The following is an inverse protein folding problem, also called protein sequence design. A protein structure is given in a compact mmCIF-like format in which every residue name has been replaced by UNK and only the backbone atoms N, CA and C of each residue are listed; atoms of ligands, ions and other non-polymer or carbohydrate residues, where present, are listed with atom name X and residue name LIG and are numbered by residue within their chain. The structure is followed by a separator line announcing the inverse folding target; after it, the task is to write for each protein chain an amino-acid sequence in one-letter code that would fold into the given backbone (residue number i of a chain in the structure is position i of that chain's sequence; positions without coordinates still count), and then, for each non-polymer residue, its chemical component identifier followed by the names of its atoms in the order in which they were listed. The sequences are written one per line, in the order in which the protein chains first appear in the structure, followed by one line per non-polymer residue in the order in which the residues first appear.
data_IF_437493645578
#
_entry.id   IF_437493645578
#
_cell.length_a   1.000
_cell.length_b   1.000
_cell.length_c   1.000
_cell.angle_alpha   90.00
_cell.angle_beta   90.00
_cell.angle_gamma   90.00
#
_symmetry.space_group_name_H-M   'P 1'
#
loop_
_entity.id
_entity.type
_entity.pdbx_description
1 polymer ?
#
# COMPACT_ATOMS: atom_id res chain seq x y z
N UNK A 1 8.51 -16.84 -9.25
CA UNK A 1 9.17 -15.50 -9.51
C UNK A 1 8.33 -14.97 -8.22
N UNK A 2 8.81 -14.67 -7.12
CA UNK A 2 8.25 -14.09 -5.85
C UNK A 2 7.40 -12.57 -6.14
N UNK A 3 5.78 -12.47 -6.72
CA UNK A 3 5.97 -11.01 -6.80
C UNK A 3 6.22 -10.21 -5.51
N UNK A 4 6.59 -9.22 -5.23
CA UNK A 4 6.70 -8.42 -3.48
C UNK A 4 5.44 -6.85 -4.18
N UNK A 5 4.85 -6.67 -3.26
CA UNK A 5 4.31 -5.45 -3.14
C UNK A 5 4.46 -4.66 -2.06
N UNK A 6 4.96 -3.34 -2.59
CA UNK A 6 5.02 -2.11 -1.08
C UNK A 6 3.87 -1.44 -1.08
N UNK A 7 2.62 -1.09 0.16
CA UNK A 7 2.27 -0.46 0.20
C UNK A 7 2.38 0.42 1.07
N UNK A 8 2.28 2.07 0.41
CA UNK A 8 2.56 2.97 1.49
C UNK A 8 1.04 3.92 2.14
N UNK A 9 0.56 4.33 3.48
CA UNK A 9 -0.43 5.31 3.97
C UNK A 9 0.14 6.30 4.57
N UNK A 10 -0.18 7.54 4.87
CA UNK A 10 -0.23 8.54 6.02
C UNK A 10 -0.74 7.70 7.16
N UNK A 11 0.18 7.57 8.20
CA UNK A 11 0.13 7.61 9.69
C UNK A 11 -0.97 8.13 10.06
N UNK A 12 -1.87 8.87 9.65
CA UNK A 12 -3.12 9.43 9.85
C UNK A 12 -4.58 8.55 9.55
N UNK A 13 -4.15 7.50 8.75
CA UNK A 13 -5.22 7.03 7.94
C UNK A 13 -5.02 5.77 7.97
N UNK A 14 -3.97 4.94 9.45
CA UNK A 14 -3.15 3.57 9.49
C UNK A 14 -4.53 3.15 10.28
N UNK A 15 -5.42 3.04 10.91
CA UNK A 15 -7.12 2.23 11.74
C UNK A 15 -7.67 2.21 10.72
N UNK A 16 -8.09 2.82 9.73
CA UNK A 16 -8.97 2.85 8.37
C UNK A 16 -8.04 1.84 7.11
N UNK A 17 -6.94 2.08 6.99
CA UNK A 17 -6.42 1.22 6.45
C UNK A 17 -6.07 0.07 6.19
N UNK A 18 -5.98 -0.34 8.24
CA UNK A 18 -6.28 -1.75 8.61
C UNK A 18 -7.65 -2.37 8.19
N UNK A 19 -8.46 -1.60 8.84
CA UNK A 19 -9.94 -1.86 8.53
C UNK A 19 -10.24 -2.70 6.94
N UNK A 20 -9.69 -1.73 5.82
CA UNK A 20 -9.94 -1.70 4.44
C UNK A 20 -8.89 -2.87 4.06
N UNK A 21 -7.96 -3.27 4.54
CA UNK A 21 -7.19 -4.62 4.33
C UNK A 21 -8.07 -5.61 4.78
N UNK A 22 -8.51 -5.91 5.99
CA UNK A 22 -9.24 -6.88 6.59
C UNK A 22 -10.34 -6.79 5.81
N UNK A 23 -11.52 -5.93 5.20
CA UNK A 23 -12.33 -6.08 4.56
C UNK A 23 -12.17 -6.81 2.99
N UNK A 24 -10.86 -6.32 2.38
CA UNK A 24 -10.65 -6.88 1.00
C UNK A 24 -9.47 -8.61 1.62
N UNK A 25 -9.76 -8.73 2.89
CA UNK A 25 -9.34 -10.28 2.87
C UNK A 25 -7.74 -10.34 3.40
N UNK A 26 -6.99 -9.28 3.11
CA UNK A 26 -5.87 -9.12 3.49
C UNK A 26 -5.32 -9.90 4.83
N UNK A 27 -6.03 -9.87 5.99
CA UNK A 27 -6.08 -10.14 7.05
C UNK A 27 -4.98 -9.45 7.90
N UNK A 28 -4.78 -9.88 9.08
CA UNK A 28 -4.30 -8.67 10.44
C UNK A 28 -2.63 -8.97 10.00
N UNK A 29 -2.36 -9.73 8.97
CA UNK A 29 -0.64 -9.61 9.11
C UNK A 29 0.34 -8.82 8.32
N UNK A 30 -0.16 -7.37 8.22
CA UNK A 30 0.52 -6.49 7.79
C UNK A 30 1.68 -5.94 8.36
N UNK A 31 3.00 -6.07 8.05
CA UNK A 31 4.03 -5.68 8.83
C UNK A 31 3.75 -3.95 8.47
N UNK A 32 3.69 -3.19 9.73
CA UNK A 32 3.92 -1.72 9.78
C UNK A 32 5.06 -1.21 9.82
N UNK A 33 5.50 -0.01 9.39
CA UNK A 33 6.97 0.45 9.65
C UNK A 33 6.68 1.89 9.54
N UNK A 34 6.82 2.31 10.25
CA UNK A 34 6.88 3.93 9.96
C UNK A 34 8.41 4.77 9.49
N UNK A 35 7.68 5.28 8.29
CA UNK A 35 8.61 6.09 7.30
C UNK A 35 9.00 7.79 7.50
N UNK A 36 9.42 8.28 7.79
CA UNK A 36 9.77 9.81 7.73
C UNK A 36 10.54 10.12 6.46
N UNK A 37 10.16 11.26 6.03
CA UNK A 37 11.26 12.34 5.18
C UNK A 37 12.81 11.79 5.08
N UNK A 38 13.48 11.46 4.05
CA UNK A 38 15.03 12.01 4.21
C UNK A 38 15.89 12.88 4.39
N UNK A 39 14.75 14.18 4.21
CA UNK A 39 15.44 15.63 5.01
C UNK A 39 14.58 16.28 6.09
N UNK A 40 15.04 15.58 6.95
CA UNK A 40 14.28 16.14 8.41
C UNK A 40 13.81 17.17 8.23
N UNK A 41 13.52 18.54 7.53
CA UNK A 41 13.09 19.63 8.09
C UNK A 41 11.76 20.01 7.57
N UNK A 42 11.26 18.77 6.62
CA UNK A 42 9.54 19.17 5.98
C UNK A 42 8.49 18.31 7.15
N UNK A 43 7.32 19.46 7.20
CA UNK A 43 6.04 18.87 8.02
C UNK A 43 4.85 18.03 6.91
N UNK A 44 6.28 17.07 6.08
CA UNK A 44 5.22 16.30 5.30
C UNK A 44 4.79 14.98 6.62
N UNK A 45 3.26 14.69 6.29
CA UNK A 45 2.88 14.16 7.52
C UNK A 45 4.02 12.41 7.52
N UNK A 46 4.26 12.01 8.14
CA UNK A 46 4.33 10.64 8.70
C UNK A 46 3.74 9.15 7.62
N UNK A 47 4.31 8.51 7.35
CA UNK A 47 3.80 7.69 6.57
C UNK A 47 4.26 6.25 6.78
N UNK A 48 3.54 5.36 6.75
CA UNK A 48 3.61 3.98 7.25
C UNK A 48 3.55 3.29 5.92
N UNK A 49 4.45 2.02 6.23
CA UNK A 49 4.76 1.38 5.11
C UNK A 49 4.03 0.07 5.51
N UNK A 50 3.92 -0.40 4.85
CA UNK A 50 2.81 -1.79 4.58
C UNK A 50 3.37 -3.04 3.78
N UNK A 51 4.19 -3.99 4.26
CA UNK A 51 4.66 -5.16 3.72
C UNK A 51 4.07 -6.22 3.26
N UNK A 52 4.47 -6.59 2.46
CA UNK A 52 4.68 -8.44 1.68
C UNK A 52 3.39 -9.10 2.12
N UNK A 53 2.28 -8.53 1.11
CA UNK A 53 0.85 -9.78 1.60
C UNK A 53 1.56 -10.59 0.35
N UNK A 54 1.51 -11.91 0.39
CA UNK A 54 1.11 -13.03 -0.51
C UNK A 54 -0.06 -12.90 -1.20
N UNK A 55 -0.81 -12.21 -1.35
CA UNK A 55 -1.95 -11.45 -1.98
C UNK A 55 -1.64 -10.54 -3.07
N UNK A 56 0.05 -10.24 -3.42
CA UNK A 56 0.32 -9.32 -4.18
C UNK A 56 0.43 -9.92 -5.52
N UNK A 57 0.78 -11.08 -5.38
CA UNK A 57 0.58 -11.91 -6.79
C UNK A 57 -0.65 -12.30 -6.96
N UNK A 58 -2.50 -12.19 -6.63
CA UNK A 58 -3.57 -12.18 -6.90
C UNK A 58 -4.02 -11.54 -7.91
N UNK A 59 -4.19 -11.60 -9.42
CA UNK A 59 -4.87 -10.66 -10.31
C UNK A 59 -5.98 -9.94 -10.38
N UNK A 60 -6.49 -10.64 -9.06
CA UNK A 60 -8.01 -10.17 -8.82
C UNK A 60 -7.56 -8.48 -7.82
N UNK A 61 -6.47 -9.00 -6.41
CA UNK A 61 -6.32 -7.66 -5.65
C UNK A 61 -5.68 -6.69 -6.43
N UNK A 62 -4.87 -6.61 -7.76
CA UNK A 62 -4.00 -5.85 -8.33
C UNK A 62 -5.38 -5.00 -9.10
N UNK A 63 -6.26 -5.87 -9.79
CA UNK A 63 -7.39 -5.31 -10.27
C UNK A 63 -8.34 -4.58 -9.41
N UNK A 64 -8.36 -4.83 -8.34
CA UNK A 64 -9.42 -3.76 -7.31
C UNK A 64 -8.47 -2.84 -7.24
N UNK A 65 -7.31 -2.44 -6.69
CA UNK A 65 -6.67 -1.52 -6.23
C UNK A 65 -6.96 -0.58 -7.16
N UNK A 66 -6.53 -0.92 -8.71
CA UNK A 66 -6.52 -0.07 -9.70
C UNK A 66 -8.09 -0.10 -10.51
N UNK A 67 -8.91 -0.39 -10.00
CA UNK A 67 -9.80 0.32 -10.11
C UNK A 67 -10.87 0.99 -8.91
N UNK A 68 -10.58 0.84 -7.84
CA UNK A 68 -10.46 1.69 -6.89
C UNK A 68 -9.66 3.07 -6.83
N UNK A 69 -8.59 3.10 -7.58
CA UNK A 69 -7.52 4.43 -7.29
C UNK A 69 -8.54 5.23 -8.76
N UNK A 70 -9.49 4.75 -9.78
CA UNK A 70 -10.32 4.88 -10.50
C UNK A 70 -11.91 5.36 -10.41
N UNK A 71 -11.65 5.34 -8.72
CA UNK A 71 -13.24 5.40 -8.19
C UNK A 71 -13.99 4.50 -8.13
N UNK A 72 -13.88 3.25 -8.80
CA UNK A 72 -14.72 2.10 -9.01
C UNK A 72 -14.24 1.31 -7.84
N UNK A 73 -14.96 1.44 -6.54
CA UNK A 73 -15.14 0.56 -5.61
C UNK A 73 -15.49 -0.61 -5.47
N UNK A 74 -15.23 -1.63 -4.77
CA UNK A 74 -16.59 -3.22 -5.33
C UNK A 74 -17.02 -3.30 -4.19
N UNK A 75 -18.35 -3.73 -4.71
CA UNK A 75 -19.77 -4.21 -4.09
C UNK A 75 -19.44 -4.92 -2.69
N UNK A 76 -18.73 -4.38 -1.62
CA UNK A 76 -18.45 -4.50 -0.24
C UNK A 76 -19.29 -3.93 0.66
N UNK A 77 -20.61 -4.86 1.63
CA UNK A 77 -20.64 -4.08 2.90
C UNK A 77 -20.06 -3.39 4.11
N UNK A 78 -19.52 -1.80 3.54
CA UNK A 78 -18.51 -1.39 4.16
C UNK A 78 -18.37 -0.62 5.24
N UNK A 79 -19.89 -0.78 5.47
CA UNK A 79 -20.55 -0.89 6.84
C UNK A 79 -20.14 -1.58 8.52
N UNK A 80 -20.09 -3.15 7.71
CA UNK A 80 -19.95 -4.27 8.73
C UNK A 80 -18.70 -3.98 8.81
N UNK A 81 -17.78 -4.04 8.22
CA UNK A 81 -16.40 -3.75 8.53
C UNK A 81 -15.88 -2.29 9.16
N UNK A 82 -17.25 -1.53 9.62
CA UNK A 82 -16.69 0.04 10.26
C UNK A 82 -16.54 0.77 9.12
N UNK A 83 -16.44 0.76 8.22
CA UNK A 83 -15.94 2.11 7.61
C UNK A 83 -17.21 2.44 6.56
N UNK A 84 -17.18 3.75 5.96
CA UNK A 84 -17.84 4.69 4.92
C UNK A 84 -17.25 4.26 3.41
N UNK A 85 -17.92 4.72 2.75
CA UNK A 85 -17.61 4.64 1.24
C UNK A 85 -16.37 6.20 1.06
N UNK A 86 -16.61 7.15 1.89
CA UNK A 86 -16.12 8.17 1.63
C UNK A 86 -14.43 8.10 2.79
N UNK A 87 -14.38 7.32 3.79
CA UNK A 87 -12.90 6.74 4.22
C UNK A 87 -12.04 5.76 3.48
N UNK A 88 -13.12 4.80 2.43
CA UNK A 88 -12.16 3.59 2.07
C UNK A 88 -11.63 4.73 0.55
N UNK A 89 -12.80 5.68 0.15
CA UNK A 89 -12.12 6.66 -1.25
C UNK A 89 -10.40 7.66 -0.38
N UNK A 90 -10.54 7.92 0.66
CA UNK A 90 -9.82 8.41 1.39
C UNK A 90 -8.64 7.84 1.51
N UNK A 91 -8.72 6.66 2.00
CA UNK A 91 -7.30 6.27 1.93
C UNK A 91 -6.41 5.43 0.58
N UNK A 92 -7.41 5.02 -0.50
CA UNK A 92 -6.87 5.05 -1.97
C UNK A 92 -6.62 5.74 -2.83
N UNK A 93 -6.93 6.74 -1.77
CA UNK A 93 -6.45 8.25 -2.96
C UNK A 93 -5.20 8.65 -2.59
N UNK A 94 -4.89 8.50 -1.12
CA UNK A 94 -3.52 8.66 0.00
C UNK A 94 -2.29 7.84 -0.01
N UNK A 95 -2.98 6.41 -0.66
CA UNK A 95 -2.11 5.02 -0.52
C UNK A 95 -1.21 5.38 -1.89
N UNK A 96 -0.03 4.72 -1.55
CA UNK A 96 0.93 4.56 -3.13
C UNK A 96 1.37 3.17 -2.90
N UNK A 97 1.02 2.58 -3.69
CA UNK A 97 1.77 1.21 -3.89
C UNK A 97 2.97 1.15 -5.29
N UNK A 98 3.54 -0.22 -4.89
CA UNK A 98 4.26 -0.86 -5.91
C UNK A 98 4.57 -1.92 -6.26
N UNK A 99 4.83 -2.69 -7.09
CA UNK A 99 4.92 -4.03 -8.12
C UNK A 99 5.80 -4.64 -8.16
N UNK A 100 6.46 -5.89 -7.76
CA UNK A 100 7.53 -5.94 -8.47
C UNK A 100 7.91 -7.24 -8.62
N UNK A 101 8.01 -8.08 -9.96
CA UNK A 101 7.83 -7.23 -11.01
C UNK A 101 6.59 -6.81 -11.09
N UNK A 102 6.12 -5.55 -11.76
CA UNK A 102 4.83 -5.01 -12.10
C UNK A 102 4.76 -5.60 -13.73
N UNK A 103 3.56 -6.49 -13.78
CA UNK A 103 3.08 -6.97 -15.08
C UNK A 103 2.61 -6.36 -16.00
N UNK A 104 2.41 -4.95 -15.71
CA UNK A 104 2.06 -4.25 -17.16
C UNK A 104 3.33 -3.06 -17.02
N UNK A 105 4.40 -3.26 -16.60
CA UNK A 105 5.34 -2.34 -17.41
C UNK A 105 5.70 -2.86 -18.24
N UNK A 106 6.06 -1.60 -19.39
CA UNK A 106 7.19 -1.81 -20.77
C UNK A 106 8.36 -2.75 -20.68
N UNK A 107 8.85 -2.30 -19.45
CA UNK A 107 10.62 -3.11 -18.98
C UNK A 107 10.05 -3.55 -17.19
N UNK A 108 9.60 -5.10 -17.04
CA UNK A 108 9.47 -5.42 -15.48
C UNK A 108 10.53 -5.39 -14.76
N UNK A 109 10.80 -4.14 -13.71
CA UNK A 109 11.85 -4.52 -12.83
C UNK A 109 11.74 -5.50 -11.93
N UNK A 110 12.59 -6.42 -11.51
CA UNK A 110 12.91 -7.54 -10.57
C UNK A 110 13.41 -7.29 -9.75
N UNK A 111 13.35 -7.05 -8.36
CA UNK A 111 13.84 -6.71 -7.45
C UNK A 111 14.82 -7.89 -6.59
N UNK A 112 15.57 -8.51 -6.44
CA UNK A 112 16.53 -9.38 -5.34
C UNK A 112 15.59 -10.01 -4.12
N UNK A 113 14.71 -8.95 -3.87
CA UNK A 113 13.98 -10.01 -3.10
C UNK A 113 12.66 -8.32 -2.42
N UNK A 114 11.70 -8.97 -1.76
CA UNK A 114 11.01 -7.90 -1.01
C UNK A 114 11.64 -6.57 -0.24
N UNK A 115 12.69 -7.19 0.06
CA UNK A 115 13.70 -5.81 1.26
C UNK A 115 14.30 -4.72 -0.02
N UNK A 116 15.03 -5.59 -1.30
CA UNK A 116 14.88 -4.81 -2.03
C UNK A 116 14.58 -4.12 -2.87
N UNK A 117 13.12 -4.54 -3.00
CA UNK A 117 11.91 -3.83 -3.69
C UNK A 117 11.29 -2.44 -2.68
N UNK A 118 11.08 -2.65 -1.58
CA UNK A 118 11.11 -1.81 -0.70
C UNK A 118 12.30 -0.78 -0.25
N UNK A 119 13.13 -1.52 -0.24
CA UNK A 119 14.38 0.14 -0.09
C UNK A 119 14.21 1.16 -1.32
N UNK A 120 13.83 0.07 -2.83
CA UNK A 120 14.08 1.04 -4.01
C UNK A 120 12.89 1.88 -3.75
N UNK A 121 11.97 1.59 -3.31
CA UNK A 121 10.76 2.40 -3.24
C UNK A 121 10.92 4.00 -2.40
N UNK A 122 11.16 3.23 -1.38
CA UNK A 122 11.03 4.19 -0.03
C UNK A 122 12.52 5.41 -0.52
N UNK A 123 13.65 4.92 -1.16
CA UNK A 123 14.42 5.84 -1.60
C UNK A 123 13.63 6.63 -3.11
N UNK A 124 13.39 6.20 -3.82
CA UNK A 124 12.46 6.70 -4.55
C UNK A 124 11.95 7.98 -4.62
N UNK A 125 10.91 7.82 -3.17
CA UNK A 125 10.33 9.06 -2.79
C UNK A 125 10.62 9.51 -1.34
N UNK A 126 12.20 9.72 -1.70
CA UNK A 126 12.60 10.46 -0.26
C UNK A 126 12.29 10.31 0.69
N UNK A 127 12.06 8.71 1.14
CA UNK A 127 11.43 8.14 2.69
C UNK A 127 12.59 7.73 3.28
N UNK A 128 12.52 7.13 4.79
CA UNK A 128 13.92 6.81 5.47
C UNK A 128 13.13 5.94 6.61
N UNK A 129 13.67 4.61 7.32
CA UNK A 129 12.58 4.22 7.97
C UNK A 129 12.88 4.97 9.23
N UNK A 130 11.83 5.50 10.29
CA UNK A 130 11.99 6.38 11.75
C UNK A 130 12.80 5.32 12.81
N UNK A 131 13.62 6.19 13.27
CA UNK A 131 14.56 5.33 13.66
C UNK A 131 14.00 5.28 15.27
#
# INVERSE_FOLDING_TARGET
MSTSLVILIPASLIDTANALGNALGLGSRNFTVRLTPADDESETPEVTHYGLLHQAAEPRFLATMKAAQDGVLPEIDWESHGLTVEQVAEVIQMMTYSISPDPEAEEPVSHAGPRAHFEHVITGLGLRIAG
#
